data_IF_730826641338
#
_entry.id   IF_730826641338
#
_cell.length_a   1.000
_cell.length_b   1.000
_cell.length_c   1.000
_cell.angle_alpha   90.00
_cell.angle_beta   90.00
_cell.angle_gamma   90.00
#
_symmetry.space_group_name_H-M   'P 1'
#
loop_
_entity.id
_entity.type
_entity.pdbx_description
1 polymer ?
#
# COMPACT_ATOMS: atom_id res chain seq x y z
N UNK A 1 81.02 -4.96 29.65
CA UNK A 1 80.43 -5.21 28.44
C UNK A 1 78.99 -4.70 28.09
N UNK A 2 78.44 -3.69 27.87
CA UNK A 2 76.77 -3.37 28.45
C UNK A 2 75.91 -3.57 26.67
N UNK A 3 75.18 -4.38 26.80
CA UNK A 3 74.29 -4.22 25.55
C UNK A 3 73.03 -3.55 26.03
N UNK A 4 72.99 -2.60 24.49
CA UNK A 4 72.35 -2.08 24.87
C UNK A 4 70.99 -2.66 23.91
N UNK A 5 69.42 -2.86 24.74
CA UNK A 5 68.80 -3.92 23.96
C UNK A 5 67.89 -2.67 23.15
N UNK A 6 67.69 -2.13 21.81
CA UNK A 6 67.16 -1.52 20.93
C UNK A 6 65.33 -1.75 21.82
N UNK A 7 65.32 -1.12 22.20
CA UNK A 7 63.65 -0.90 21.91
C UNK A 7 62.89 -0.64 20.40
N UNK A 8 62.85 -1.65 19.45
CA UNK A 8 61.65 -1.56 18.51
C UNK A 8 60.43 -0.63 18.68
N UNK A 9 60.73 0.45 18.31
CA UNK A 9 59.47 0.98 17.97
C UNK A 9 58.41 0.34 17.15
N UNK A 10 57.15 0.25 17.40
CA UNK A 10 56.07 -0.10 16.48
C UNK A 10 55.59 0.94 15.80
N UNK A 11 55.82 0.53 14.39
CA UNK A 11 55.15 1.66 13.10
C UNK A 11 54.12 1.26 13.19
N UNK A 12 53.15 2.83 14.33
CA UNK A 12 51.48 3.03 13.65
C UNK A 12 51.43 3.30 12.26
N UNK A 13 50.79 1.59 11.46
CA UNK A 13 50.43 2.32 10.21
C UNK A 13 49.83 2.71 10.12
N UNK A 14 49.02 3.79 10.09
CA UNK A 14 47.26 4.61 9.68
C UNK A 14 46.78 4.47 8.55
N UNK A 15 47.25 3.64 7.51
CA UNK A 15 46.76 2.87 6.72
C UNK A 15 45.80 2.23 6.67
N UNK A 16 45.78 1.08 7.77
CA UNK A 16 44.51 0.31 8.22
C UNK A 16 43.41 0.90 8.72
N UNK A 17 43.83 1.88 9.62
CA UNK A 17 42.84 2.53 10.49
C UNK A 17 41.93 3.78 9.29
N UNK A 18 42.43 4.12 8.37
CA UNK A 18 41.76 4.76 7.28
C UNK A 18 41.10 4.03 6.66
N UNK A 19 41.41 3.19 5.89
CA UNK A 19 40.71 1.54 5.62
C UNK A 19 39.72 1.03 6.24
N UNK A 20 40.18 0.81 7.34
CA UNK A 20 38.87 0.26 8.31
C UNK A 20 37.55 1.34 8.22
N UNK A 21 37.87 3.12 8.33
CA UNK A 21 37.02 3.81 8.26
C UNK A 21 35.76 3.90 6.78
N UNK A 22 36.59 3.83 5.96
CA UNK A 22 35.99 4.03 4.34
C UNK A 22 35.44 3.34 4.56
N UNK A 23 35.71 1.90 4.77
CA UNK A 23 35.20 0.48 4.52
C UNK A 23 33.51 0.91 5.91
N UNK A 24 33.64 1.39 7.08
CA UNK A 24 32.49 0.94 7.61
C UNK A 24 31.28 2.36 6.84
N UNK A 25 31.64 3.32 6.81
CA UNK A 25 31.17 4.81 5.91
C UNK A 25 30.34 3.90 4.64
N UNK A 26 31.31 3.01 3.71
CA UNK A 26 30.41 2.52 2.32
C UNK A 26 29.33 1.68 3.19
N UNK A 27 29.37 0.61 4.21
CA UNK A 27 28.75 -0.22 4.32
C UNK A 27 27.24 0.35 5.44
N UNK A 28 27.27 1.54 6.18
CA UNK A 28 26.81 2.44 6.58
C UNK A 28 25.86 3.02 5.54
N UNK A 29 26.62 3.40 4.42
CA UNK A 29 25.36 4.25 3.05
C UNK A 29 24.47 2.75 2.47
N UNK A 30 24.95 1.53 2.05
CA UNK A 30 24.44 0.38 1.74
C UNK A 30 23.58 -0.12 2.73
N UNK A 31 23.40 0.24 4.24
CA UNK A 31 22.35 -0.32 4.95
C UNK A 31 21.07 0.86 5.32
N UNK A 32 21.61 2.18 5.13
CA UNK A 32 20.63 3.02 4.61
C UNK A 32 19.97 3.18 3.15
N UNK A 33 20.52 2.95 2.61
CA UNK A 33 19.63 2.37 1.44
C UNK A 33 19.39 1.23 1.15
N UNK A 34 19.51 0.24 1.71
CA UNK A 34 18.51 -1.08 2.11
C UNK A 34 17.59 -0.66 2.77
N UNK A 35 17.69 0.02 3.81
CA UNK A 35 16.36 0.37 4.81
C UNK A 35 15.57 1.36 4.32
N UNK A 36 15.85 2.02 3.08
CA UNK A 36 14.73 2.76 2.51
C UNK A 36 13.82 1.64 1.43
N UNK A 37 15.07 0.76 0.79
CA UNK A 37 14.45 0.04 0.05
C UNK A 37 13.60 -1.08 0.55
N UNK A 38 13.49 -1.19 2.05
CA UNK A 38 12.46 -2.12 2.49
C UNK A 38 11.30 -1.24 2.69
N UNK A 39 11.68 0.10 3.03
CA UNK A 39 10.51 1.23 3.71
C UNK A 39 9.81 1.17 2.18
N UNK A 40 9.89 1.19 0.72
CA UNK A 40 9.51 1.42 0.01
C UNK A 40 8.93 0.01 -0.17
N UNK A 41 9.07 -0.84 -0.22
CA UNK A 41 8.64 -2.70 -0.80
C UNK A 41 7.51 -3.11 -0.07
N UNK A 42 7.25 -2.21 1.14
CA UNK A 42 5.89 -2.20 2.19
C UNK A 42 5.34 -1.57 1.94
N UNK A 43 5.07 -0.68 1.25
CA UNK A 43 4.32 0.35 0.62
C UNK A 43 3.92 0.23 -0.30
N UNK A 44 4.36 -0.85 -1.25
CA UNK A 44 3.45 -1.52 -2.19
C UNK A 44 2.67 -1.94 -2.50
N UNK A 45 1.86 -2.21 -0.90
CA UNK A 45 0.57 -2.94 -0.72
C UNK A 45 -0.59 -1.59 -1.05
N UNK A 46 -1.52 -1.73 -2.33
CA UNK A 46 -2.83 -1.15 -2.71
C UNK A 46 -2.82 0.61 -2.08
N UNK A 47 -1.64 0.75 -1.39
CA UNK A 47 -1.75 2.80 -1.51
C UNK A 47 -0.88 3.38 -1.97
N UNK A 48 -1.46 4.20 -3.52
CA UNK A 48 -1.14 5.37 -4.04
C UNK A 48 -1.11 6.46 -3.63
N UNK A 49 -0.54 6.85 -2.59
CA UNK A 49 -0.54 8.28 -1.54
C UNK A 49 -0.07 9.20 -3.10
N UNK A 50 -1.05 9.79 -3.51
CA UNK A 50 -0.87 11.16 -4.38
C UNK A 50 -0.89 12.54 -3.22
N UNK A 51 0.45 12.72 -2.94
CA UNK A 51 0.44 13.84 -2.22
C UNK A 51 -0.04 13.90 -0.60
N UNK A 52 -1.37 14.60 -0.39
CA UNK A 52 -1.77 14.74 0.70
C UNK A 52 -3.12 13.78 0.86
N UNK A 53 -3.45 13.11 -0.46
CA UNK A 53 -4.86 12.11 -0.62
C UNK A 53 -3.84 10.73 -0.54
N UNK A 54 -4.61 10.22 0.56
CA UNK A 54 -5.14 8.47 0.93
C UNK A 54 -5.94 7.90 -0.38
N UNK A 55 -5.08 7.32 -1.42
CA UNK A 55 -6.05 7.01 -2.24
C UNK A 55 -6.34 5.29 -1.96
N UNK A 56 -7.53 4.39 -1.46
CA UNK A 56 -7.31 3.43 -1.33
C UNK A 56 -8.25 2.90 -2.49
N UNK A 57 -8.36 1.94 -3.47
CA UNK A 57 -8.76 1.26 -4.55
C UNK A 57 -8.89 -0.03 -3.76
N UNK A 58 -10.63 -0.68 -4.00
CA UNK A 58 -10.47 -1.82 -3.97
C UNK A 58 -11.52 -2.27 -5.29
N UNK A 59 -10.86 -2.99 -6.09
CA UNK A 59 -11.53 -3.78 -7.08
C UNK A 59 -12.10 -4.71 -6.45
N UNK A 60 -13.34 -5.26 -6.81
CA UNK A 60 -14.15 -5.97 -6.58
C UNK A 60 -14.66 -7.13 -7.74
N UNK A 61 -14.83 -8.12 -8.12
CA UNK A 61 -14.86 -9.21 -9.08
C UNK A 61 -16.60 -9.08 -9.22
N UNK A 62 -16.81 -8.55 -10.42
CA UNK A 62 -18.64 -8.63 -10.68
C UNK A 62 -19.05 -9.75 -10.86
N UNK A 63 -18.18 -10.67 -10.73
CA UNK A 63 -19.42 -11.90 -10.99
C UNK A 63 -19.60 -12.84 -9.73
N UNK A 64 -19.05 -12.27 -7.99
CA UNK A 64 -19.13 -12.84 -7.11
C UNK A 64 -20.10 -11.52 -6.66
N UNK A 65 -20.05 -10.64 -7.09
CA UNK A 65 -20.95 -9.27 -6.74
C UNK A 65 -22.62 -9.58 -7.35
N UNK A 66 -22.31 -9.98 -8.90
CA UNK A 66 -24.10 -9.56 -9.29
C UNK A 66 -23.77 -10.47 -10.56
N UNK A 67 -25.11 -11.58 -10.02
CA UNK A 67 -25.08 -12.59 -11.72
C UNK A 67 -25.34 -12.01 -12.49
N UNK A 68 -24.82 -13.01 -13.59
CA UNK A 68 -25.06 -12.35 -15.25
C UNK A 68 -25.97 -11.59 -15.62
N UNK A 69 -26.22 -10.14 -16.29
CA UNK A 69 -27.17 -9.49 -16.62
C UNK A 69 -27.93 -8.94 -15.18
N UNK A 70 -27.61 -9.08 -14.11
CA UNK A 70 -28.70 -8.80 -12.99
C UNK A 70 -27.54 -7.51 -12.16
N UNK A 71 -28.77 -6.89 -11.37
CA UNK A 71 -28.41 -5.45 -10.89
C UNK A 71 -28.44 -5.65 -9.34
N UNK A 72 -28.81 -7.01 -8.44
CA UNK A 72 -29.26 -7.30 -7.57
C UNK A 72 -28.07 -7.92 -6.78
N UNK A 73 -27.48 -7.48 -6.10
CA UNK A 73 -26.18 -8.22 -4.85
C UNK A 73 -26.26 -9.88 -4.63
N UNK A 74 -25.52 -10.67 -4.81
CA UNK A 74 -25.42 -12.09 -4.32
C UNK A 74 -24.99 -11.95 -2.74
N UNK A 75 -25.99 -12.71 -2.12
CA UNK A 75 -25.98 -13.03 -0.42
C UNK A 75 -24.26 -12.94 -0.39
N UNK A 76 -23.33 -13.50 -0.95
CA UNK A 76 -21.57 -13.39 -0.76
C UNK A 76 -21.21 -12.08 -1.15
N UNK A 77 -21.59 -11.55 -2.03
CA UNK A 77 -21.83 -9.41 -2.22
C UNK A 77 -21.98 -8.81 -1.08
N UNK A 78 -23.30 -9.02 -0.51
CA UNK A 78 -23.80 -8.18 0.40
C UNK A 78 -23.11 -8.51 1.87
N UNK A 79 -22.56 -10.32 2.03
CA UNK A 79 -21.08 -10.04 2.98
C UNK A 79 -19.67 -9.37 3.05
N UNK A 80 -19.54 -9.46 2.05
CA UNK A 80 -18.74 -8.63 1.35
C UNK A 80 -18.58 -7.13 1.72
N UNK A 81 -19.41 -6.42 1.60
CA UNK A 81 -19.76 -5.22 1.56
C UNK A 81 -19.89 -4.98 2.98
N UNK A 82 -20.65 -5.91 3.82
CA UNK A 82 -20.85 -5.63 5.38
C UNK A 82 -19.29 -5.60 5.78
N UNK A 83 -18.57 -6.67 5.17
CA UNK A 83 -16.99 -6.63 5.94
C UNK A 83 -16.15 -5.05 5.61
N UNK A 84 -16.64 -4.81 4.42
CA UNK A 84 -15.68 -3.25 4.02
C UNK A 84 -16.15 -2.48 4.26
N UNK A 85 -17.30 -2.45 5.12
CA UNK A 85 -18.17 -1.00 5.15
C UNK A 85 -18.54 -0.74 6.76
N UNK A 86 -18.83 -2.26 7.28
CA UNK A 86 -18.76 -2.46 8.93
C UNK A 86 -17.24 -2.36 9.52
N UNK A 87 -16.91 -1.51 10.61
CA UNK A 87 -16.04 -2.07 11.26
C UNK A 87 -16.20 -3.21 12.20
N UNK A 88 -15.50 -4.10 12.97
CA UNK A 88 -15.24 -5.45 13.90
C UNK A 88 -16.55 -5.20 15.19
N UNK A 89 -17.30 -3.55 15.40
CA UNK A 89 -17.99 -3.48 16.22
C UNK A 89 -19.33 -3.14 15.87
N UNK A 90 -19.21 -3.82 14.19
CA UNK A 90 -21.18 -3.57 13.14
C UNK A 90 -20.82 -2.18 12.90
N UNK A 91 -20.38 -1.36 13.34
CA UNK A 91 -20.81 0.15 12.87
C UNK A 91 -20.27 0.35 11.86
N UNK A 92 -21.36 1.48 11.01
CA UNK A 92 -21.20 1.94 9.52
C UNK A 92 -20.07 2.53 9.61
N UNK A 93 -19.22 2.81 8.61
CA UNK A 93 -17.93 3.26 8.61
C UNK A 93 -18.21 4.80 8.87
N UNK A 94 -17.91 5.71 9.27
CA UNK A 94 -18.67 6.84 9.59
C UNK A 94 -17.04 7.58 8.83
N UNK A 95 -18.15 8.51 7.81
CA UNK A 95 -17.26 9.10 6.85
C UNK A 95 -17.19 11.44 7.38
N UNK A 96 -17.81 11.23 8.51
CA UNK A 96 -18.04 12.14 9.35
C UNK A 96 -16.65 12.77 10.04
N UNK A 97 -15.64 13.24 9.89
CA UNK A 97 -13.94 13.21 10.40
C UNK A 97 -14.01 14.78 11.18
N UNK A 98 -14.91 15.20 11.58
CA UNK A 98 -15.24 16.65 12.89
C UNK A 98 -14.47 17.75 11.41
N UNK A 99 -14.46 17.56 10.11
CA UNK A 99 -14.07 18.58 9.54
C UNK A 99 -12.52 18.50 8.86
N UNK A 100 -11.96 17.46 9.76
CA UNK A 100 -9.98 17.58 9.02
C UNK A 100 -9.37 17.01 8.32
N UNK A 101 -10.25 15.30 7.75
CA UNK A 101 -10.12 14.81 7.21
C UNK A 101 -11.57 14.68 6.29
N UNK A 102 -11.86 14.90 4.55
CA UNK A 102 -12.70 14.61 4.31
C UNK A 102 -12.46 13.30 3.51
N UNK A 103 -13.72 11.88 3.79
CA UNK A 103 -13.29 10.45 3.59
C UNK A 103 -14.51 10.94 2.14
N UNK A 104 -13.69 10.32 0.39
CA UNK A 104 -14.91 10.28 0.01
C UNK A 104 -14.68 9.15 -0.34
N UNK A 105 -16.37 8.02 -0.59
CA UNK A 105 -16.41 6.86 -1.56
C UNK A 105 -17.11 7.20 -2.82
N UNK A 106 -16.26 6.93 -3.53
CA UNK A 106 -16.32 6.55 -5.21
C UNK A 106 -16.88 5.03 -5.72
N UNK A 107 -18.07 4.95 -6.38
CA UNK A 107 -18.33 3.42 -6.55
C UNK A 107 -18.62 3.71 -8.19
N UNK A 108 -17.42 2.96 -9.06
CA UNK A 108 -17.80 2.81 -10.06
C UNK A 108 -18.45 1.27 -10.55
N UNK A 109 -19.38 1.22 -11.52
CA UNK A 109 -20.10 -0.04 -11.97
C UNK A 109 -19.15 -0.22 -13.12
N UNK A 110 -18.68 -1.37 -13.60
CA UNK A 110 -18.34 -2.21 -14.70
C UNK A 110 -19.63 -3.21 -15.43
N UNK A 111 -19.10 -3.52 -16.36
CA UNK A 111 -19.66 -4.53 -17.51
C UNK A 111 -18.69 -4.93 -18.59
N UNK A 112 -19.22 -5.94 -18.80
CA UNK A 112 -18.08 -6.60 -19.77
C UNK A 112 -18.84 -5.88 -21.10
N UNK A 113 -18.19 -6.26 -22.49
CA UNK A 113 -17.88 -5.93 -23.76
C UNK A 113 -19.04 -6.41 -24.07
N UNK A 114 -19.73 -7.89 -24.02
CA UNK A 114 -20.81 -8.19 -24.52
C UNK A 114 -22.26 -7.33 -24.59
N UNK A 115 -22.58 -7.25 -25.66
CA UNK A 115 -24.05 -6.58 -25.88
C UNK A 115 -23.93 -5.03 -26.64
N UNK A 116 -25.09 -4.67 -25.74
CA UNK A 116 -24.93 -2.88 -26.78
C UNK A 116 -24.20 -2.08 -25.41
N UNK A 117 -23.66 -1.03 -25.97
CA UNK A 117 -23.05 -0.02 -25.21
C UNK A 117 -23.62 0.57 -24.16
N UNK A 118 -25.01 1.23 -24.66
CA UNK A 118 -25.92 1.68 -23.64
C UNK A 118 -26.51 0.52 -22.86
N UNK A 119 -27.06 -0.57 -23.29
CA UNK A 119 -27.31 -1.44 -22.18
C UNK A 119 -26.38 -1.50 -21.44
N UNK A 120 -25.57 -1.74 -21.64
CA UNK A 120 -24.08 -1.99 -20.48
C UNK A 120 -23.81 -1.11 -19.57
N UNK A 121 -23.62 -0.01 -20.30
CA UNK A 121 -23.81 1.77 -19.30
C UNK A 121 -24.67 2.12 -18.33
N UNK A 122 -26.29 1.68 -18.56
CA UNK A 122 -27.35 1.62 -17.88
C UNK A 122 -26.99 0.43 -16.98
N UNK A 123 -26.49 -0.81 -17.30
CA UNK A 123 -26.56 -1.89 -16.91
C UNK A 123 -25.20 -1.49 -15.16
N UNK A 124 -23.86 -0.96 -15.72
CA UNK A 124 -23.19 -0.37 -14.48
C UNK A 124 -23.44 0.48 -14.04
N UNK A 125 -24.34 1.59 -14.30
CA UNK A 125 -25.35 2.81 -13.23
C UNK A 125 -25.56 2.06 -12.34
N UNK A 126 -26.78 1.40 -12.50
CA UNK A 126 -27.77 0.44 -11.93
C UNK A 126 -27.14 -0.72 -10.42
N UNK A 127 -25.97 -1.07 -11.15
CA UNK A 127 -24.70 -2.21 -10.25
C UNK A 127 -24.59 -0.81 -9.29
N UNK A 128 -23.69 0.35 -9.62
CA UNK A 128 -23.22 1.35 -8.75
C UNK A 128 -24.22 2.28 -7.76
N UNK A 129 -25.57 1.89 -8.20
CA UNK A 129 -26.63 2.57 -7.70
C UNK A 129 -27.34 1.61 -6.24
N UNK A 130 -27.13 0.14 -6.30
CA UNK A 130 -27.21 -0.70 -5.64
C UNK A 130 -26.13 -0.81 -4.65
N UNK A 131 -25.26 -0.89 -5.00
CA UNK A 131 -23.67 -0.52 -4.00
C UNK A 131 -24.22 0.87 -3.40
N UNK A 132 -24.49 1.73 -3.23
CA UNK A 132 -24.62 3.08 -2.75
C UNK A 132 -26.07 3.11 -2.08
N UNK A 133 -26.57 2.01 -2.35
CA UNK A 133 -28.16 1.97 -1.12
C UNK A 133 -27.96 0.84 -0.31
N UNK A 134 -27.40 0.12 -0.43
CA UNK A 134 -26.54 -1.18 0.59
C UNK A 134 -26.02 -0.33 1.87
#
# INVERSE_FOLDING_TARGET
MKYVLRRHKAKFDIWPVVYIDLMTQIMMFFVILWSISQMQAKRSGASKTLGDTTLHEVTLPGDVLFPSGRTKLTPQGEDVFARLFKDDTGEVLSFETGGLTRRVLVIHGHTDSDGKKDENYVLGFQRALTVYKE
#
